data_IF_464950763775
#
_entry.id   IF_464950763775
#
_cell.length_a   1.000
_cell.length_b   1.000
_cell.length_c   1.000
_cell.angle_alpha   90.00
_cell.angle_beta   90.00
_cell.angle_gamma   90.00
#
_symmetry.space_group_name_H-M   'P 1'
#
loop_
_entity.id
_entity.type
_entity.pdbx_description
1 polymer ?
#
# COMPACT_ATOMS: atom_id res chain seq x y z
N UNK A 1 5.11 -16.18 -126.39
CA UNK A 1 4.83 -15.39 -127.15
C UNK A 1 6.21 -14.45 -127.36
N UNK A 2 6.51 -14.39 -128.38
CA UNK A 2 8.03 -13.89 -128.76
C UNK A 2 7.48 -12.48 -129.40
N UNK A 3 7.94 -11.38 -128.84
CA UNK A 3 8.09 -10.38 -129.08
C UNK A 3 8.87 -9.58 -130.26
N UNK A 4 8.42 -8.90 -131.36
CA UNK A 4 8.58 -8.49 -132.81
C UNK A 4 9.72 -7.67 -133.02
N UNK A 5 9.70 -6.48 -131.73
CA UNK A 5 11.04 -5.49 -131.77
C UNK A 5 11.02 -5.22 -130.36
N UNK A 6 12.63 -4.76 -129.92
CA UNK A 6 12.66 -4.38 -128.91
C UNK A 6 12.43 -3.16 -128.03
N UNK A 7 11.57 -2.38 -129.21
CA UNK A 7 10.62 -1.24 -128.39
C UNK A 7 9.04 -1.69 -128.03
N UNK A 8 8.47 -2.83 -128.84
CA UNK A 8 7.34 -3.41 -128.39
C UNK A 8 7.87 -4.67 -127.04
N UNK A 9 8.89 -4.93 -126.83
CA UNK A 9 9.02 -5.32 -126.02
C UNK A 9 8.72 -4.54 -124.49
N UNK A 10 9.42 -3.36 -124.80
CA UNK A 10 9.56 -2.16 -123.37
C UNK A 10 8.50 -1.88 -123.60
N UNK A 11 7.97 -1.82 -123.99
CA UNK A 11 6.25 -1.28 -124.22
C UNK A 11 5.03 -2.01 -123.43
N UNK A 12 5.61 -3.27 -123.29
CA UNK A 12 4.69 -4.50 -122.79
C UNK A 12 5.13 -4.62 -121.20
N UNK A 13 6.52 -4.01 -120.72
CA UNK A 13 7.06 -3.94 -119.60
C UNK A 13 6.29 -2.86 -118.63
N UNK A 14 7.03 -1.63 -119.40
CA UNK A 14 6.60 -0.38 -119.15
C UNK A 14 5.72 0.33 -118.54
N UNK A 15 4.33 -0.43 -118.64
CA UNK A 15 2.59 -0.22 -118.05
C UNK A 15 3.05 -1.22 -116.77
N UNK A 16 3.66 -2.26 -116.68
CA UNK A 16 4.06 -3.26 -115.75
C UNK A 16 4.57 -2.53 -114.17
N UNK A 17 5.71 -2.02 -114.72
CA UNK A 17 6.69 -1.20 -114.00
C UNK A 17 5.72 0.11 -112.73
N UNK A 18 4.82 0.65 -113.83
CA UNK A 18 4.64 1.40 -112.63
C UNK A 18 3.25 0.77 -112.18
N UNK A 19 2.38 0.09 -112.66
CA UNK A 19 1.57 -0.80 -111.34
C UNK A 19 2.40 -1.27 -110.18
N UNK A 20 3.71 -1.74 -111.03
CA UNK A 20 4.42 -2.65 -108.99
C UNK A 20 4.88 -1.42 -108.50
N UNK A 21 5.36 -0.27 -108.99
CA UNK A 21 5.82 0.83 -107.95
C UNK A 21 4.71 1.07 -107.27
N UNK A 22 3.32 1.37 -108.00
CA UNK A 22 2.48 1.72 -106.94
C UNK A 22 1.77 0.65 -105.98
N UNK A 23 2.08 -0.34 -106.48
CA UNK A 23 1.71 -1.99 -105.75
C UNK A 23 2.67 -1.39 -104.19
N UNK A 24 3.85 -1.00 -104.40
CA UNK A 24 4.78 -1.48 -103.45
C UNK A 24 4.72 -0.29 -102.58
N UNK A 25 4.23 0.89 -102.76
CA UNK A 25 4.30 2.63 -102.44
C UNK A 25 2.58 2.25 -101.28
N UNK A 26 1.58 1.42 -101.91
CA UNK A 26 0.55 0.94 -101.43
C UNK A 26 0.83 -0.07 -100.09
N UNK A 27 1.87 -0.81 -100.69
CA UNK A 27 1.66 -1.83 -99.72
C UNK A 27 2.93 -1.26 -98.45
N UNK A 28 3.68 0.15 -98.42
CA UNK A 28 4.40 0.79 -97.46
C UNK A 28 3.53 1.21 -97.13
N UNK A 29 2.65 2.33 -97.69
CA UNK A 29 1.79 2.80 -96.82
C UNK A 29 1.08 2.28 -95.96
N UNK A 30 0.92 0.53 -96.42
CA UNK A 30 -0.24 -0.17 -95.24
C UNK A 30 0.40 -0.14 -94.42
N UNK A 31 1.66 -0.70 -94.43
CA UNK A 31 2.49 -1.14 -93.53
C UNK A 31 2.95 -0.24 -92.64
N UNK A 32 3.19 1.11 -92.74
CA UNK A 32 3.66 2.19 -91.96
C UNK A 32 2.49 2.87 -91.45
N UNK A 33 1.02 2.52 -91.93
CA UNK A 33 -0.87 2.95 -91.22
C UNK A 33 -0.35 2.00 -90.04
N UNK A 34 -0.59 0.42 -90.56
CA UNK A 34 -0.77 -0.27 -89.71
C UNK A 34 0.34 -0.55 -88.27
N UNK A 35 2.13 -0.02 -88.60
CA UNK A 35 2.59 0.10 -87.30
C UNK A 35 2.06 1.56 -86.44
N UNK A 36 1.68 2.60 -87.16
CA UNK A 36 1.28 3.50 -86.59
C UNK A 36 0.09 3.45 -85.54
N UNK A 37 -1.04 2.50 -86.24
CA UNK A 37 -2.49 1.92 -85.51
C UNK A 37 -1.49 1.16 -84.44
N UNK A 38 -0.93 0.20 -84.69
CA UNK A 38 0.16 -0.54 -83.13
C UNK A 38 0.53 -0.20 -82.08
N UNK A 39 1.48 1.27 -82.35
CA UNK A 39 2.38 2.07 -81.80
C UNK A 39 1.19 2.72 -81.00
N UNK A 40 0.20 3.52 -81.59
CA UNK A 40 -1.06 4.03 -80.82
C UNK A 40 -1.42 3.14 -79.69
N UNK A 41 -1.86 1.65 -79.99
CA UNK A 41 -2.52 0.76 -79.11
C UNK A 41 -1.47 0.31 -78.19
N UNK A 42 -0.35 0.50 -78.12
CA UNK A 42 0.41 -0.51 -76.98
C UNK A 42 0.95 1.32 -76.40
N UNK A 43 0.80 2.47 -76.64
CA UNK A 43 0.86 3.74 -75.83
C UNK A 43 -0.71 3.66 -75.11
N UNK A 44 -1.78 3.51 -75.95
CA UNK A 44 -2.96 3.85 -75.21
C UNK A 44 -2.71 2.55 -74.12
N UNK A 45 -2.90 1.35 -74.08
CA UNK A 45 -2.41 0.47 -73.26
C UNK A 45 -1.61 0.99 -71.69
N UNK A 46 -0.42 1.53 -72.40
CA UNK A 46 0.47 1.89 -71.47
C UNK A 46 0.05 2.83 -70.57
N UNK A 47 -0.79 3.85 -71.09
CA UNK A 47 -1.10 4.84 -70.32
C UNK A 47 -2.25 4.63 -69.26
N UNK A 48 -3.15 3.60 -69.98
CA UNK A 48 -4.48 2.84 -68.46
C UNK A 48 -3.56 2.14 -67.96
N UNK A 49 -2.35 0.83 -68.50
CA UNK A 49 -1.98 0.24 -66.87
C UNK A 49 -1.13 1.05 -66.22
N UNK A 50 -0.37 2.49 -66.52
CA UNK A 50 -0.08 3.35 -65.70
C UNK A 50 -1.49 4.40 -64.79
N UNK A 51 -2.33 4.62 -65.23
CA UNK A 51 -3.75 5.33 -65.04
C UNK A 51 -3.96 4.50 -63.28
N UNK A 52 -3.97 3.05 -63.65
CA UNK A 52 -4.58 1.80 -63.10
C UNK A 52 -3.62 1.67 -61.80
N UNK A 53 -2.26 2.18 -62.29
CA UNK A 53 -0.99 2.09 -61.09
C UNK A 53 -1.07 2.89 -60.11
N UNK A 54 -1.65 4.14 -60.49
CA UNK A 54 -1.84 5.36 -59.99
C UNK A 54 -2.72 5.63 -59.29
N UNK A 55 -4.03 5.09 -59.79
CA UNK A 55 -5.26 5.04 -59.15
C UNK A 55 -5.07 3.63 -57.55
N UNK A 56 -4.53 2.83 -57.96
CA UNK A 56 -4.40 1.81 -57.53
C UNK A 56 -2.79 1.94 -56.41
N UNK A 57 -2.61 2.91 -56.08
CA UNK A 57 -0.77 3.00 -55.54
C UNK A 57 -0.77 2.37 -54.36
N UNK A 58 -0.18 1.14 -54.60
CA UNK A 58 0.59 -0.23 -53.58
C UNK A 58 0.89 1.02 -52.08
N UNK A 59 1.54 1.86 -52.63
CA UNK A 59 2.87 2.92 -51.87
C UNK A 59 1.68 3.52 -50.96
N UNK A 60 0.73 4.53 -51.64
CA UNK A 60 -0.61 4.58 -50.40
C UNK A 60 -1.00 3.92 -49.61
N UNK A 61 -1.23 2.90 -50.08
CA UNK A 61 -1.77 2.53 -48.94
C UNK A 61 -0.98 1.63 -48.32
N UNK A 62 0.27 1.82 -48.51
CA UNK A 62 1.36 0.96 -47.20
C UNK A 62 1.85 2.14 -46.77
N UNK A 63 1.62 2.98 -46.78
CA UNK A 63 1.98 4.59 -45.95
C UNK A 63 0.46 4.49 -44.90
N UNK A 64 -0.54 4.34 -45.62
CA UNK A 64 -1.71 4.31 -44.61
C UNK A 64 -1.87 3.05 -43.67
N UNK A 65 -1.06 2.23 -44.02
CA UNK A 65 -1.10 1.01 -42.88
C UNK A 65 0.21 1.11 -42.34
N UNK A 66 1.31 1.70 -42.66
CA UNK A 66 2.26 2.31 -41.78
C UNK A 66 1.59 2.79 -40.76
N UNK A 67 1.31 4.20 -40.76
CA UNK A 67 1.02 5.22 -40.53
C UNK A 67 -0.36 4.46 -39.39
N UNK A 68 -1.10 3.60 -39.41
CA UNK A 68 -1.99 3.02 -38.50
C UNK A 68 -1.63 2.14 -37.64
N UNK A 69 -0.36 1.56 -38.13
CA UNK A 69 -0.03 0.29 -37.09
C UNK A 69 1.20 1.36 -36.37
N UNK A 70 1.53 2.76 -36.51
CA UNK A 70 2.40 3.60 -35.66
C UNK A 70 0.95 4.07 -34.57
N UNK A 71 -0.28 4.38 -35.06
CA UNK A 71 -0.94 4.88 -34.31
C UNK A 71 -1.40 3.90 -33.13
N UNK A 72 -1.31 2.80 -33.70
CA UNK A 72 -1.64 1.51 -32.64
C UNK A 72 -0.49 1.66 -31.98
N UNK A 73 0.12 1.15 -32.05
CA UNK A 73 1.65 0.95 -31.31
C UNK A 73 1.40 2.19 -30.47
N UNK A 74 1.40 3.36 -30.59
CA UNK A 74 1.59 4.49 -29.22
C UNK A 74 0.11 4.44 -28.90
N UNK A 75 -1.04 3.70 -29.44
CA UNK A 75 -2.25 3.77 -28.58
C UNK A 75 -2.20 2.78 -27.45
N UNK A 76 -1.39 1.46 -28.10
CA UNK A 76 -1.10 0.02 -27.29
C UNK A 76 -0.20 0.50 -26.01
N UNK A 77 1.12 1.56 -26.20
CA UNK A 77 2.18 1.71 -24.95
C UNK A 77 1.28 2.37 -23.81
N UNK A 78 0.46 3.50 -24.33
CA UNK A 78 0.08 4.12 -23.86
C UNK A 78 -0.96 3.36 -22.61
N UNK A 79 -2.21 2.97 -23.12
CA UNK A 79 -2.85 2.08 -22.92
C UNK A 79 -1.66 0.59 -21.76
N UNK A 80 -1.07 0.12 -22.08
CA UNK A 80 0.15 -0.89 -21.26
C UNK A 80 0.26 0.04 -20.08
N UNK A 81 1.14 1.20 -20.35
CA UNK A 81 1.41 1.94 -19.06
C UNK A 81 0.49 2.42 -17.85
N UNK A 82 -0.98 2.97 -18.46
CA UNK A 82 -1.81 3.14 -18.11
C UNK A 82 -2.23 1.97 -17.40
N UNK A 83 -2.27 0.81 -17.50
CA UNK A 83 -2.65 -0.37 -16.85
C UNK A 83 -1.76 -0.93 -15.97
N UNK A 84 -0.54 -0.56 -16.30
CA UNK A 84 0.56 -0.84 -15.09
C UNK A 84 0.69 0.04 -13.85
N UNK A 85 0.32 1.00 -14.07
CA UNK A 85 0.56 2.29 -13.28
C UNK A 85 -1.39 2.25 -12.65
N UNK A 86 -1.83 1.87 -13.07
CA UNK A 86 -3.19 1.51 -12.03
C UNK A 86 -3.04 0.12 -10.90
N UNK A 87 -2.48 -0.66 -12.25
CA UNK A 87 -1.97 -1.96 -11.08
C UNK A 87 -1.24 -1.89 -9.79
N UNK A 88 0.00 -0.96 -10.05
CA UNK A 88 0.95 -0.56 -8.86
C UNK A 88 0.15 0.63 -7.77
N UNK A 89 -1.01 1.67 -8.30
CA UNK A 89 -1.90 2.04 -7.43
C UNK A 89 -2.44 1.43 -6.60
N UNK A 90 -2.89 0.12 -7.11
CA UNK A 90 -4.29 -0.78 -6.55
C UNK A 90 -2.84 -1.65 -5.18
N UNK A 91 -2.29 -1.96 -5.90
CA UNK A 91 -1.14 -2.55 -4.81
C UNK A 91 -0.57 -1.74 -3.77
N UNK A 92 -0.05 -0.23 -3.72
CA UNK A 92 0.06 0.49 -3.05
C UNK A 92 -0.85 1.04 -2.21
N UNK A 93 -2.00 0.83 -2.53
CA UNK A 93 -3.61 1.22 -1.87
C UNK A 93 -3.62 -0.13 -0.60
N UNK A 94 -3.64 -1.46 -1.19
CA UNK A 94 -4.18 -2.55 -0.80
C UNK A 94 -3.50 -3.38 0.16
N UNK A 95 -1.61 -2.85 0.45
CA UNK A 95 -0.79 -3.25 0.90
C UNK A 95 -0.68 -2.83 2.08
N UNK A 96 -1.17 -1.38 2.68
CA UNK A 96 -1.20 -0.38 3.66
C UNK A 96 -2.59 -0.75 4.03
N UNK A 97 -3.73 -1.07 3.52
CA UNK A 97 -4.95 -1.83 4.34
C UNK A 97 -4.75 -2.89 5.10
N UNK A 98 -4.18 -3.62 4.20
CA UNK A 98 -3.77 -5.07 5.06
C UNK A 98 -2.74 -5.28 6.00
N UNK A 99 -2.00 -4.21 6.22
CA UNK A 99 -1.15 -3.73 7.31
C UNK A 99 -1.89 -2.83 8.14
N UNK A 100 -2.60 -2.25 7.80
CA UNK A 100 -3.55 -1.66 9.11
C UNK A 100 -4.72 -2.59 9.25
N UNK A 101 -5.24 -4.36 8.86
CA UNK A 101 -5.95 -5.10 9.49
C UNK A 101 -5.01 -5.54 10.13
N UNK A 102 -4.60 -6.32 9.79
CA UNK A 102 -2.97 -7.03 10.45
C UNK A 102 -2.94 -6.98 11.83
N UNK A 103 -3.94 -7.55 12.55
CA UNK A 103 -4.07 -7.35 14.01
C UNK A 103 -2.54 -7.56 15.02
N UNK A 104 -1.45 -8.21 14.30
CA UNK A 104 0.18 -7.91 14.88
C UNK A 104 0.26 -6.88 15.88
N UNK A 105 0.36 -5.51 14.93
CA UNK A 105 0.70 -4.12 15.59
C UNK A 105 -0.22 -3.99 17.03
N UNK A 106 -1.69 -4.28 16.42
CA UNK A 106 -3.05 -4.24 17.63
C UNK A 106 -2.56 -5.23 18.32
N UNK A 107 -2.20 -6.08 18.53
CA UNK A 107 -2.08 -7.19 19.37
C UNK A 107 -0.59 -6.67 20.31
N UNK A 108 0.36 -5.95 19.30
CA UNK A 108 1.84 -5.54 20.14
C UNK A 108 1.56 -4.91 21.24
N UNK A 109 0.70 -3.86 20.57
CA UNK A 109 0.44 -2.47 21.34
C UNK A 109 -0.53 -2.83 22.67
N UNK A 110 -1.55 -4.28 22.49
CA UNK A 110 -2.52 -4.14 23.66
C UNK A 110 -1.62 -5.05 24.83
N UNK A 111 -0.78 -6.11 24.61
CA UNK A 111 0.22 -6.71 24.95
C UNK A 111 1.23 -6.01 26.01
N UNK A 112 1.58 -4.73 24.99
CA UNK A 112 2.73 -3.77 25.86
C UNK A 112 1.87 -3.17 26.94
N UNK A 113 -0.05 -2.60 26.46
CA UNK A 113 0.05 -1.76 27.70
C UNK A 113 -0.91 -2.82 28.84
N UNK A 114 -1.07 -3.92 28.43
CA UNK A 114 -1.87 -5.15 29.52
C UNK A 114 -0.40 -5.12 30.43
N UNK A 115 1.25 -5.07 30.26
CA UNK A 115 2.24 -5.63 31.05
C UNK A 115 2.42 -4.38 31.71
N UNK A 116 2.28 -3.16 31.21
CA UNK A 116 2.51 -1.82 31.94
C UNK A 116 1.00 -1.62 33.06
N UNK A 117 0.11 -1.81 32.59
CA UNK A 117 -0.94 -1.74 33.82
C UNK A 117 -0.51 -2.96 34.67
N UNK A 118 -0.41 -4.10 34.54
CA UNK A 118 -0.10 -5.20 35.31
C UNK A 118 1.11 -4.97 36.12
N UNK A 119 2.30 -4.71 35.75
CA UNK A 119 3.52 -3.63 36.51
C UNK A 119 2.98 -2.66 37.66
N UNK A 120 2.60 -1.81 36.89
CA UNK A 120 1.59 -0.58 37.78
C UNK A 120 0.76 -1.07 39.38
N UNK A 121 -0.32 -2.28 38.66
CA UNK A 121 -1.08 -2.24 39.53
C UNK A 121 -0.28 -3.35 40.77
N UNK A 122 0.66 -4.11 40.29
CA UNK A 122 1.17 -4.63 41.21
C UNK A 122 2.14 -3.80 42.42
N UNK A 123 2.11 -2.67 41.80
CA UNK A 123 3.20 -1.69 42.57
C UNK A 123 2.61 -0.93 43.71
N UNK A 124 1.04 -0.74 43.11
CA UNK A 124 0.13 0.08 43.73
C UNK A 124 -0.41 -0.65 44.95
N UNK A 125 -0.73 -2.25 44.40
CA UNK A 125 -0.64 -2.94 45.90
C UNK A 125 0.18 -3.22 46.90
N UNK A 126 1.43 -3.37 46.60
CA UNK A 126 2.79 -3.36 47.24
C UNK A 126 2.81 -2.11 48.27
N UNK A 127 2.68 -0.87 47.55
CA UNK A 127 2.39 0.49 48.41
C UNK A 127 1.50 0.23 48.85
N UNK A 128 0.00 0.29 48.82
CA UNK A 128 -0.83 0.42 49.86
C UNK A 128 -1.19 -0.92 51.10
N UNK A 129 -0.08 -1.77 50.75
CA UNK A 129 -0.01 -2.89 52.01
C UNK A 129 0.91 -2.52 53.11
N UNK A 130 2.42 -1.92 52.07
CA UNK A 130 2.95 -1.29 53.12
C UNK A 130 2.43 -0.48 53.75
N UNK A 131 1.83 0.63 53.39
CA UNK A 131 1.31 1.75 54.30
C UNK A 131 0.04 0.88 54.97
N UNK A 132 -0.62 0.10 54.80
CA UNK A 132 -1.58 -0.40 55.82
C UNK A 132 -1.11 -1.12 57.27
N UNK A 133 0.59 -1.89 56.58
CA UNK A 133 1.34 -2.58 57.64
C UNK A 133 1.97 -1.23 58.59
N UNK A 134 2.53 -0.22 57.74
CA UNK A 134 2.66 0.84 58.80
C UNK A 134 2.04 1.45 59.91
N UNK A 135 0.73 1.68 59.07
CA UNK A 135 -0.50 2.23 60.00
C UNK A 135 -0.47 1.38 61.10
N UNK A 136 -0.98 0.29 60.78
CA UNK A 136 -0.98 -0.91 61.94
C UNK A 136 -0.57 -0.53 63.05
N UNK A 137 1.32 -0.84 62.69
CA UNK A 137 2.09 -0.90 63.99
C UNK A 137 2.07 0.46 64.31
N UNK A 138 1.69 1.63 64.07
CA UNK A 138 1.94 2.71 64.78
C UNK A 138 1.08 2.85 65.49
N UNK A 139 -0.19 2.34 65.53
CA UNK A 139 -1.44 2.22 65.95
C UNK A 139 -1.46 1.16 67.18
N UNK A 140 -0.54 0.56 67.27
CA UNK A 140 -0.46 -1.06 68.00
C UNK A 140 0.79 -0.73 68.97
N UNK A 141 2.05 0.37 68.57
CA UNK A 141 3.04 1.09 69.31
C UNK A 141 1.38 2.46 70.19
N UNK A 142 1.21 2.73 69.43
CA UNK A 142 0.44 4.13 70.49
C UNK A 142 -0.68 3.40 71.57
N UNK A 143 -0.98 1.79 71.26
CA UNK A 143 -2.02 0.85 72.20
C UNK A 143 -1.14 0.92 73.20
N UNK A 144 0.21 0.40 72.59
CA UNK A 144 1.32 0.15 73.53
C UNK A 144 1.51 0.60 74.77
N UNK A 145 1.70 2.18 74.09
CA UNK A 145 2.29 3.07 75.04
C UNK A 145 1.18 3.49 76.06
N UNK A 146 0.05 3.46 75.68
CA UNK A 146 -1.11 4.24 76.64
C UNK A 146 -1.79 2.56 77.42
N UNK A 147 -1.32 1.71 77.60
CA UNK A 147 -1.75 0.05 78.10
C UNK A 147 -1.13 0.36 79.68
N UNK A 148 -1.82 0.51 80.75
CA UNK A 148 -1.96 0.38 82.20
C UNK A 148 -0.32 -0.45 82.36
N UNK A 149 -0.88 -1.46 81.67
CA UNK A 149 0.47 -3.05 81.41
C UNK A 149 2.00 -2.91 82.00
N UNK A 150 1.79 -1.41 80.34
CA UNK A 150 3.28 -0.81 80.55
C UNK A 150 3.62 -0.12 81.30
N UNK A 151 3.04 0.59 81.88
CA UNK A 151 3.39 1.44 83.08
C UNK A 151 3.79 0.57 84.31
N UNK A 152 3.27 -0.20 84.55
CA UNK A 152 3.19 -1.23 85.33
C UNK A 152 4.77 -2.33 85.26
N UNK A 153 4.85 -2.21 84.18
CA UNK A 153 5.95 -3.09 83.67
C UNK A 153 7.18 -2.61 83.38
N UNK A 154 7.24 -1.19 83.76
CA UNK A 154 8.29 -0.28 83.86
C UNK A 154 8.95 -0.13 85.57
N UNK A 155 8.22 -0.74 86.57
CA UNK A 155 8.63 -0.92 87.19
C UNK A 155 7.88 0.49 88.42
N UNK A 156 6.62 1.27 88.06
CA UNK A 156 5.69 1.95 88.86
C UNK A 156 4.33 1.16 89.48
N UNK A 157 4.30 1.30 90.42
CA UNK A 157 2.98 0.59 91.19
C UNK A 157 1.59 1.63 91.33
N UNK A 158 0.58 0.81 91.00
CA UNK A 158 -0.58 1.79 90.85
C UNK A 158 -1.37 1.44 92.35
N UNK A 159 -1.68 2.56 92.89
CA UNK A 159 -2.51 2.49 94.29
C UNK A 159 -3.59 3.16 94.03
N UNK A 160 -4.89 1.81 94.13
CA UNK A 160 -6.03 2.33 94.45
C UNK A 160 -6.73 1.88 95.94
N UNK A 161 -7.99 2.77 96.02
CA UNK A 161 -8.49 2.69 97.26
C UNK A 161 -9.45 1.71 97.29
N UNK A 162 -10.07 0.70 98.19
CA UNK A 162 -10.42 -0.50 98.20
C UNK A 162 -12.07 -0.69 97.78
N UNK A 163 -12.65 0.93 96.81
CA UNK A 163 -13.48 1.24 96.12
C UNK A 163 -12.79 1.01 94.59
N UNK A 164 -11.70 0.70 94.48
CA UNK A 164 -10.85 0.69 93.03
C UNK A 164 -10.56 1.96 92.57
N UNK A 165 -10.69 3.44 93.30
CA UNK A 165 -9.95 4.51 92.22
C UNK A 165 -8.74 5.06 92.70
N UNK A 166 -8.12 5.41 91.84
CA UNK A 166 -7.00 5.72 91.56
C UNK A 166 -6.55 7.03 92.71
N UNK A 167 -5.45 6.84 93.70
CA UNK A 167 -4.78 7.82 94.78
C UNK A 167 -4.10 8.23 94.04
N UNK A 168 -3.81 9.83 93.74
CA UNK A 168 -3.31 10.22 93.04
C UNK A 168 -2.28 11.43 94.07
N UNK A 169 -2.71 11.64 95.35
CA UNK A 169 -2.42 12.70 96.34
C UNK A 169 -2.49 12.06 98.00
N UNK A 170 -1.51 12.56 98.60
CA UNK A 170 -1.12 11.96 99.86
C UNK A 170 -2.51 12.44 100.81
N UNK A 171 -3.18 13.66 100.52
CA UNK A 171 -4.10 14.38 101.04
C UNK A 171 -5.48 13.71 101.53
N UNK A 172 -5.57 12.65 100.26
CA UNK A 172 -6.64 12.15 100.15
C UNK A 172 -6.99 10.78 100.82
N UNK A 173 -5.62 10.63 101.59
CA UNK A 173 -6.06 9.31 102.48
C UNK A 173 -5.83 9.95 103.75
N UNK A 174 -6.57 8.74 104.74
CA UNK A 174 -6.89 9.22 106.14
C UNK A 174 -6.05 7.69 106.57
N UNK A 175 -5.51 7.97 108.15
CA UNK A 175 -5.19 7.19 109.28
C UNK A 175 -6.59 5.80 109.12
N UNK A 176 -6.06 4.70 109.15
CA UNK A 176 -6.93 3.58 109.25
C UNK A 176 -7.61 3.21 107.52
N UNK A 177 -6.93 3.63 106.66
CA UNK A 177 -7.72 3.28 104.57
C UNK A 177 -6.75 2.29 104.09
N UNK A 178 -7.51 1.29 103.77
CA UNK A 178 -7.19 0.21 102.87
C UNK A 178 -6.63 0.64 101.76
N UNK A 179 -5.31 0.78 101.43
CA UNK A 179 -4.69 0.65 100.14
C UNK A 179 -4.45 -0.92 99.34
N UNK A 180 -4.76 -0.62 97.82
CA UNK A 180 -4.58 -1.86 96.82
C UNK A 180 -3.97 -1.39 96.39
N UNK A 181 -2.64 -1.84 96.32
CA UNK A 181 -1.47 -1.52 95.49
C UNK A 181 -1.06 -2.50 94.53
N UNK A 182 -1.33 -1.92 92.98
CA UNK A 182 -0.99 -3.04 92.07
C UNK A 182 0.37 -2.90 91.31
N UNK A 183 0.52 -4.30 91.04
CA UNK A 183 1.95 -4.49 90.80
C UNK A 183 2.09 -5.42 89.13
N UNK A 184 3.02 -5.60 88.67
CA UNK A 184 2.93 -6.57 87.58
C UNK A 184 2.76 -7.72 87.96
N UNK A 185 3.11 -8.33 89.12
CA UNK A 185 2.81 -9.51 89.26
C UNK A 185 1.64 -10.05 90.36
N UNK A 186 0.66 -8.79 90.91
CA UNK A 186 0.28 -9.21 92.10
C UNK A 186 -0.43 -7.71 92.26
N UNK A 187 -1.64 -8.45 93.19
CA UNK A 187 -1.73 -7.06 94.43
C UNK A 187 -1.36 -7.39 96.01
N UNK A 188 -0.47 -5.80 96.32
CA UNK A 188 -1.12 -5.86 97.79
C UNK A 188 -1.87 -4.83 97.92
N UNK A 189 -2.56 -5.43 99.45
CA UNK A 189 -3.08 -4.95 100.35
C UNK A 189 -2.56 -4.14 101.61
N UNK A 190 -2.92 -2.48 101.83
CA UNK A 190 -1.87 -2.39 102.56
C UNK A 190 -2.66 -1.32 103.79
N UNK A 191 -2.66 -1.55 105.14
CA UNK A 191 -3.19 -0.31 106.17
C UNK A 191 -2.88 0.67 106.75
N UNK A 192 -3.11 2.35 106.07
CA UNK A 192 -2.09 3.55 106.80
C UNK A 192 -2.40 4.09 107.99
N UNK A 193 -1.40 3.72 108.46
CA UNK A 193 -0.96 3.55 110.20
C UNK A 193 -0.78 5.36 110.29
#
# INVERSE_FOLDING_TARGET
>A
VRAATPSAAAELVSPNTQELHNKVTQLVNRLSNAFKHDIADKRALATQLQHRLNLCHPRNQLNQKSQRLDELSIALQQAMRNRLYQQERTLNNLTPRLMRQSPDKKLATASHQLSQLQARLNQAIQHQLQQANNSLALQASRLDSVSPLNVLARGYSITKTQQGKVVKSVDKIKTGDVLITELVDGSIESQVT
#
